data_IF_604908353574
#
_entry.id   IF_604908353574
#
_cell.length_a   1.000
_cell.length_b   1.000
_cell.length_c   1.000
_cell.angle_alpha   90.00
_cell.angle_beta   90.00
_cell.angle_gamma   90.00
#
_symmetry.space_group_name_H-M   'P 1'
#
loop_
_entity.id
_entity.type
_entity.pdbx_description
1 polymer ?
#
# COMPACT_ATOMS: atom_id res chain seq x y z
N UNK A 1 14.10 5.49 0.38
CA UNK A 1 13.26 4.39 -0.43
C UNK A 1 13.47 4.35 -1.38
N UNK A 2 14.11 3.30 -2.52
CA UNK A 2 14.00 3.18 -3.80
C UNK A 2 13.16 1.95 -4.53
N UNK A 3 12.68 2.37 -5.43
CA UNK A 3 11.25 1.47 -6.37
C UNK A 3 12.52 0.17 -6.91
N UNK A 4 11.99 -0.96 -7.16
CA UNK A 4 13.35 -2.14 -7.65
C UNK A 4 12.07 -2.73 -8.35
N UNK A 5 12.68 -3.96 -9.20
CA UNK A 5 11.63 -4.57 -10.00
C UNK A 5 12.48 -6.50 -9.41
N UNK A 6 11.35 -6.77 -8.88
CA UNK A 6 10.95 -8.06 -8.27
C UNK A 6 10.81 -8.91 -9.40
N UNK A 7 11.27 -10.16 -8.73
CA UNK A 7 10.71 -11.48 -9.77
C UNK A 7 9.69 -11.67 -9.70
N UNK A 8 8.79 -11.79 -8.73
CA UNK A 8 7.74 -12.27 -8.40
C UNK A 8 6.63 -11.47 -8.30
N UNK A 9 6.50 -10.13 -7.68
CA UNK A 9 5.92 -9.43 -7.18
C UNK A 9 5.62 -7.95 -8.08
N UNK A 10 6.42 -8.10 -9.11
CA UNK A 10 6.06 -6.82 -9.83
C UNK A 10 7.16 -5.88 -9.10
N UNK A 11 6.77 -4.47 -8.54
CA UNK A 11 7.75 -3.37 -8.16
C UNK A 11 7.55 -3.61 -6.43
N UNK A 12 8.78 -3.37 -6.00
CA UNK A 12 8.88 -3.43 -4.68
C UNK A 12 9.87 -1.74 -4.14
N UNK A 13 9.73 -1.87 -3.42
CA UNK A 13 10.96 -1.00 -2.63
C UNK A 13 12.18 -1.21 -1.80
N UNK A 14 13.61 -0.62 -1.73
CA UNK A 14 14.11 -1.14 -0.84
C UNK A 14 15.05 0.45 -0.59
N UNK A 15 15.36 -0.31 0.92
CA UNK A 15 15.48 0.88 1.85
C UNK A 15 16.65 2.12 1.43
N UNK A 16 17.11 2.75 0.97
CA UNK A 16 18.22 3.59 0.25
C UNK A 16 19.50 3.85 1.71
N UNK A 17 18.92 3.40 2.72
CA UNK A 17 19.99 4.01 3.91
C UNK A 17 19.27 2.57 4.94
N UNK A 18 20.24 2.69 5.89
CA UNK A 18 19.96 2.10 7.19
C UNK A 18 18.59 2.15 7.54
N UNK A 19 18.13 1.42 8.18
CA UNK A 19 16.61 2.23 9.13
C UNK A 19 16.55 0.72 10.39
N UNK A 20 16.90 1.89 11.38
CA UNK A 20 16.78 0.74 12.67
C UNK A 20 15.54 0.66 13.38
N UNK A 21 15.48 -0.50 14.09
CA UNK A 21 13.98 -1.03 14.66
C UNK A 21 13.39 0.09 15.42
N UNK A 22 12.38 -0.04 14.97
CA UNK A 22 11.29 1.31 15.49
C UNK A 22 11.28 2.44 14.84
N UNK A 23 12.11 2.76 13.70
CA UNK A 23 12.18 4.08 12.95
C UNK A 23 10.91 4.06 12.18
N UNK A 24 10.36 5.44 12.17
CA UNK A 24 9.55 5.62 10.96
C UNK A 24 10.28 5.64 9.70
N UNK A 25 9.16 4.94 8.44
CA UNK A 25 9.71 4.25 7.31
C UNK A 25 9.12 5.07 5.94
N UNK A 26 7.62 5.44 6.16
CA UNK A 26 6.92 6.05 5.44
C UNK A 26 5.19 5.94 5.60
N UNK A 27 4.58 7.56 5.34
CA UNK A 27 3.47 7.09 5.32
C UNK A 27 2.11 6.21 4.49
N UNK A 28 1.47 5.66 4.54
CA UNK A 28 0.60 4.46 3.42
C UNK A 28 -0.07 5.63 2.79
N UNK A 29 -0.26 6.60 1.63
CA UNK A 29 -0.80 7.77 1.42
C UNK A 29 -1.73 7.27 0.12
N UNK A 30 -2.70 8.01 -0.07
CA UNK A 30 -3.48 7.72 -1.15
C UNK A 30 -4.91 8.60 -1.12
N UNK A 31 -6.19 8.31 -1.72
CA UNK A 31 -7.51 8.45 -1.38
C UNK A 31 -8.34 8.11 -0.48
N UNK A 32 -8.66 8.86 0.28
CA UNK A 32 -9.65 8.15 1.34
C UNK A 32 -11.04 8.17 0.75
N UNK A 33 -11.47 6.65 0.80
CA UNK A 33 -12.77 6.68 0.33
C UNK A 33 -13.60 5.91 0.83
N UNK A 34 -14.70 5.86 0.99
CA UNK A 34 -15.70 4.80 1.40
C UNK A 34 -15.99 3.32 0.97
N UNK A 35 -16.90 2.60 1.55
CA UNK A 35 -16.65 1.21 1.25
C UNK A 35 -17.44 1.32 -0.23
N UNK A 36 -18.77 1.77 -0.35
CA UNK A 36 -19.09 1.80 -1.29
C UNK A 36 -18.33 2.43 -2.56
N UNK A 37 -17.47 3.57 -2.68
CA UNK A 37 -16.21 3.49 -3.42
C UNK A 37 -15.41 2.42 -3.37
N UNK A 38 -14.94 1.79 -2.68
CA UNK A 38 -14.05 0.90 -2.83
C UNK A 38 -14.23 -0.36 -3.26
N UNK A 39 -15.78 -0.52 -3.19
CA UNK A 39 -16.73 -2.01 -3.66
C UNK A 39 -16.80 -1.48 -5.00
N UNK A 40 -17.13 -0.57 -5.80
CA UNK A 40 -17.16 -0.06 -7.12
C UNK A 40 -15.25 -0.19 -7.92
N UNK A 41 -14.24 0.38 -7.34
CA UNK A 41 -13.53 0.61 -7.76
C UNK A 41 -12.76 -0.92 -8.06
N UNK A 42 -12.48 -1.91 -6.92
CA UNK A 42 -12.67 -3.28 -6.86
C UNK A 42 -13.23 -4.19 -7.66
N UNK A 43 -14.63 -3.70 -7.83
CA UNK A 43 -15.12 -4.59 -9.46
C UNK A 43 -14.40 -4.20 -10.71
N UNK A 44 -14.40 -2.65 -10.44
CA UNK A 44 -14.23 -1.91 -11.84
C UNK A 44 -12.63 -2.42 -11.94
N UNK A 45 -11.65 -2.56 -11.40
CA UNK A 45 -10.23 -3.29 -11.69
C UNK A 45 -10.44 -4.85 -11.72
N UNK A 46 -11.39 -5.96 -11.34
CA UNK A 46 -11.83 -6.67 -11.87
C UNK A 46 -11.94 -6.95 -13.08
N UNK A 47 -13.00 -6.56 -13.56
CA UNK A 47 -13.46 -6.40 -14.95
C UNK A 47 -12.31 -5.53 -15.76
N UNK A 48 -11.63 -4.91 -15.52
CA UNK A 48 -10.04 -4.61 -16.47
C UNK A 48 -9.44 -5.58 -16.48
N UNK A 49 -9.40 -6.75 -15.45
CA UNK A 49 -8.14 -7.34 -15.37
C UNK A 49 -6.92 -7.10 -14.49
N UNK A 50 -6.81 -5.78 -13.93
CA UNK A 50 -5.44 -5.42 -12.92
C UNK A 50 -5.61 -6.60 -11.75
N UNK A 51 -4.22 -6.85 -11.95
CA UNK A 51 -3.94 -7.77 -10.60
C UNK A 51 -3.36 -7.19 -9.35
N UNK A 52 -2.92 -6.14 -9.89
CA UNK A 52 -2.25 -5.20 -8.31
C UNK A 52 -3.56 -4.17 -7.68
N UNK A 53 -3.37 -4.54 -6.14
CA UNK A 53 -4.97 -3.67 -5.76
C UNK A 53 -4.12 -2.69 -4.82
N UNK A 54 -4.19 -1.69 -4.16
CA UNK A 54 -3.58 -0.74 -3.32
C UNK A 54 -4.61 -0.22 -2.20
N UNK A 55 -5.67 -1.18 -2.15
CA UNK A 55 -6.20 -0.75 -0.93
C UNK A 55 -6.13 -1.27 0.59
N UNK A 56 -5.80 0.16 1.50
CA UNK A 56 -5.33 -0.46 2.87
C UNK A 56 -6.78 0.23 4.09
N UNK A 57 -7.27 0.10 4.96
CA UNK A 57 -8.18 -0.10 5.51
C UNK A 57 -8.00 0.71 6.86
N UNK A 58 -7.93 1.73 7.17
CA UNK A 58 -8.02 2.55 7.71
C UNK A 58 -8.54 2.36 9.18
N UNK A 59 -9.85 2.22 9.12
CA UNK A 59 -10.98 1.85 9.96
C UNK A 59 -12.27 1.44 9.53
N UNK A 60 -13.22 1.28 10.27
CA UNK A 60 -14.81 0.44 9.39
C UNK A 60 -15.30 2.30 8.69
N UNK A 61 -15.69 1.14 7.43
CA UNK A 61 -16.11 2.29 6.27
C UNK A 61 -15.45 3.77 5.49
N UNK A 62 -13.62 3.41 5.82
CA UNK A 62 -12.68 4.09 5.66
C UNK A 62 -11.41 3.40 5.24
N UNK A 63 -11.57 3.43 3.73
CA UNK A 63 -10.60 2.80 3.36
C UNK A 63 -8.95 3.65 2.27
N UNK A 64 -7.99 3.84 2.24
CA UNK A 64 -7.20 4.38 1.87
C UNK A 64 -6.92 3.65 0.31
N UNK A 65 -6.87 4.15 -1.05
CA UNK A 65 -7.12 3.62 -2.61
C UNK A 65 -5.64 4.58 -3.05
N UNK A 66 -4.66 3.97 -2.96
CA UNK A 66 -3.31 4.24 -3.66
C UNK A 66 -3.50 3.54 -4.93
N UNK A 67 -4.28 3.86 -5.59
CA UNK A 67 -4.22 3.10 -7.16
C UNK A 67 -3.87 4.38 -8.29
N UNK A 68 -4.49 5.24 -7.85
CA UNK A 68 -4.32 6.81 -8.72
C UNK A 68 -3.41 7.54 -8.18
N UNK A 69 -3.66 8.15 -7.01
CA UNK A 69 -2.66 8.78 -5.92
C UNK A 69 -2.63 8.14 -4.91
N UNK A 70 -0.87 7.90 -4.84
CA UNK A 70 -0.05 7.84 -3.42
C UNK A 70 1.74 8.22 -3.56
N UNK A 71 2.38 7.56 -2.59
CA UNK A 71 3.85 7.60 -2.90
C UNK A 71 4.35 5.99 -3.15
N UNK A 72 5.37 5.87 -2.82
CA UNK A 72 6.27 5.03 -2.63
C UNK A 72 5.84 3.58 -1.86
N UNK A 73 5.60 3.80 -0.60
CA UNK A 73 4.58 3.20 0.32
C UNK A 73 3.39 1.84 -0.81
N UNK A 74 3.34 2.16 -1.70
CA UNK A 74 2.31 1.42 -2.77
C UNK A 74 2.61 -0.03 -2.72
N UNK A 75 4.22 0.38 -3.29
CA UNK A 75 4.76 -0.90 -3.21
C UNK A 75 5.25 -1.27 -2.38
N UNK A 76 5.48 -1.73 -1.15
CA UNK A 76 5.70 -2.48 0.01
C UNK A 76 4.94 -3.76 -0.28
N UNK A 77 6.10 -4.52 -0.41
CA UNK A 77 5.09 -6.35 -1.02
C UNK A 77 4.52 -6.79 0.30
N UNK A 78 3.68 -7.98 0.31
CA UNK A 78 3.89 -8.36 0.97
C UNK A 78 4.34 -9.54 1.30
N UNK A 79 5.18 -10.82 2.57
CA UNK A 79 6.14 -11.29 2.94
C UNK A 79 5.74 -12.00 4.35
N UNK A 80 5.91 -13.26 4.12
CA UNK A 80 5.30 -14.48 5.46
C UNK A 80 6.42 -13.67 5.89
N UNK A 81 7.05 -13.44 6.06
CA UNK A 81 8.59 -13.14 7.26
C UNK A 81 8.63 -11.42 7.31
N UNK A 82 7.75 -10.71 7.39
CA UNK A 82 7.88 -9.32 7.33
C UNK A 82 8.96 -8.35 8.09
N UNK A 83 9.56 -7.56 7.68
CA UNK A 83 10.76 -6.49 8.06
C UNK A 83 9.88 -5.31 8.80
N UNK A 84 8.80 -4.75 8.56
CA UNK A 84 8.29 -3.70 8.83
C UNK A 84 6.46 -4.29 9.19
N UNK A 85 6.39 -3.10 9.50
CA UNK A 85 4.82 -3.03 10.34
C UNK A 85 3.76 -2.19 9.41
N UNK A 86 2.71 -2.10 9.76
CA UNK A 86 1.59 -1.32 9.66
C UNK A 86 0.95 -0.52 10.97
N UNK A 87 1.31 0.53 11.20
CA UNK A 87 0.41 1.03 12.46
C UNK A 87 -0.53 2.01 12.16
N UNK A 88 -1.22 2.05 12.49
CA UNK A 88 -2.62 3.11 12.64
C UNK A 88 -1.95 4.09 14.24
N UNK A 89 -2.09 5.54 13.52
CA UNK A 89 -1.36 6.64 14.21
C UNK A 89 -2.21 7.49 14.39
N UNK A 90 -3.35 7.58 15.50
CA UNK A 90 -4.87 8.85 15.82
C UNK A 90 -3.82 9.54 16.66
N UNK A 91 -3.66 11.31 16.63
CA UNK A 91 -3.35 11.95 17.21
C UNK A 91 -4.46 12.89 18.25
#
# INVERSE_FOLDING_TARGET
MLCTQTLFCGWGVEASETIEKGDFIIEYVGEVIDDAACEQRLWDMKYKGLENFYMCEIRKDFTIDATFKGNSSRFLNHSCDPNCILEKWIL
#
